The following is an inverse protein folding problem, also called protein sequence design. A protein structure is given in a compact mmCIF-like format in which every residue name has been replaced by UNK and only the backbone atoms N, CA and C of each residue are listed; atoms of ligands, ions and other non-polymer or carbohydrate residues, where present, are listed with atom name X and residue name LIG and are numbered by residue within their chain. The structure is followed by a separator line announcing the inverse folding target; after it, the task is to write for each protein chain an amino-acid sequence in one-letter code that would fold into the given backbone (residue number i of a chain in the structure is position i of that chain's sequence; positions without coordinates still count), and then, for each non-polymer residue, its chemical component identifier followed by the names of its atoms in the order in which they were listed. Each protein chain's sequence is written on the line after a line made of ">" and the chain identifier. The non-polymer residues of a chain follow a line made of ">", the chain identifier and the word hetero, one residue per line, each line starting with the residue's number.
data_IF_429829238422
#
_entry.id   IF_429829238422
#
_cell.length_a   1.000
_cell.length_b   1.000
_cell.length_c   1.000
_cell.angle_alpha   90.00
_cell.angle_beta   90.00
_cell.angle_gamma   90.00
#
_symmetry.space_group_name_H-M   'P 1'
#
loop_
_entity.id
_entity.type
_entity.pdbx_description
1 polymer ?
#
# COMPACT_ATOMS: atom_id res chain seq x y z
N UNK A 1 21.37 -20.91 -4.82
CA UNK A 1 19.85 -20.57 -4.60
C UNK A 1 19.02 -21.07 -5.33
N UNK A 2 17.96 -21.66 -5.37
CA UNK A 2 16.50 -22.42 -6.29
C UNK A 2 16.00 -21.26 -6.44
N UNK A 3 15.21 -20.88 -7.77
CA UNK A 3 14.62 -20.08 -7.92
C UNK A 3 13.24 -19.78 -6.89
N UNK A 4 12.61 -20.81 -6.46
CA UNK A 4 11.53 -20.41 -4.75
C UNK A 4 12.19 -20.21 -3.66
N UNK A 5 13.38 -20.20 -3.93
CA UNK A 5 14.39 -19.81 -2.25
C UNK A 5 14.11 -18.73 -2.37
N UNK A 6 14.48 -18.02 -3.71
CA UNK A 6 14.40 -16.73 -3.73
C UNK A 6 13.26 -16.01 -3.56
N UNK A 7 11.81 -16.29 -3.32
CA UNK A 7 10.48 -15.56 -2.73
C UNK A 7 10.40 -16.08 -1.41
N UNK A 8 11.39 -17.45 -0.41
CA UNK A 8 11.49 -16.49 1.01
C UNK A 8 11.55 -15.68 1.73
N UNK A 9 10.93 -15.33 2.72
CA UNK A 9 11.13 -14.10 3.22
C UNK A 9 11.36 -14.70 5.20
N UNK A 10 11.89 -16.03 5.23
CA UNK A 10 12.24 -16.19 6.28
C UNK A 10 13.29 -15.18 6.70
N UNK A 11 13.18 -15.68 7.84
CA UNK A 11 13.87 -14.37 9.01
C UNK A 11 14.27 -12.55 8.55
N UNK A 12 13.13 -12.91 7.53
CA UNK A 12 13.04 -10.80 7.60
C UNK A 12 11.96 -10.51 8.58
N UNK A 13 11.69 -9.11 8.86
CA UNK A 13 11.15 -7.75 9.53
C UNK A 13 9.98 -7.53 8.74
N UNK A 14 8.69 -7.36 8.55
CA UNK A 14 8.06 -6.57 8.08
C UNK A 14 6.95 -5.66 8.94
N UNK A 15 7.24 -4.19 7.70
CA UNK A 15 5.88 -3.52 8.34
C UNK A 15 5.06 -3.05 7.18
N UNK A 16 3.57 -3.73 7.80
CA UNK A 16 2.65 -3.19 6.69
C UNK A 16 1.31 -2.46 7.89
N UNK A 17 1.39 -0.84 6.93
CA UNK A 17 0.48 0.21 7.21
C UNK A 17 -0.96 -0.31 6.69
N UNK A 18 -1.72 0.39 7.30
CA UNK A 18 -3.50 0.06 7.19
C UNK A 18 -3.93 -1.22 6.40
N UNK A 19 -3.86 -2.52 7.79
CA UNK A 19 -3.49 -3.91 7.39
C UNK A 19 -4.92 -4.38 8.13
N UNK A 20 -5.69 -3.93 8.70
CA UNK A 20 -6.55 -4.45 9.73
C UNK A 20 -8.20 -4.41 9.42
N UNK A 21 -8.02 -4.04 7.97
CA UNK A 21 -9.14 -4.54 7.28
C UNK A 21 -9.49 -5.74 6.34
N UNK A 22 -9.92 -6.63 6.40
CA UNK A 22 -9.61 -7.77 5.60
C UNK A 22 -10.12 -7.38 3.66
N UNK A 23 -10.99 -6.02 3.56
CA UNK A 23 -11.62 -5.94 2.61
C UNK A 23 -10.71 -5.16 1.78
N UNK A 24 -9.00 -4.86 2.26
CA UNK A 24 -8.37 -4.20 2.18
C UNK A 24 -6.88 -4.68 1.42
N UNK A 25 -6.27 -4.09 0.60
CA UNK A 25 -5.38 -4.39 0.06
C UNK A 25 -4.05 -4.57 1.36
N UNK A 26 -4.44 -3.65 2.15
CA UNK A 26 -3.14 -3.63 3.11
C UNK A 26 -2.96 -5.61 4.23
N UNK A 27 -3.92 -6.33 4.09
CA UNK A 27 -4.47 -7.29 4.94
C UNK A 27 -3.46 -8.25 3.84
N UNK A 28 -3.89 -8.07 2.52
CA UNK A 28 -3.73 -9.08 1.70
C UNK A 28 -1.97 -9.02 1.71
N UNK A 29 -1.48 -7.64 2.12
CA UNK A 29 -0.11 -7.52 2.12
C UNK A 29 0.32 -8.21 2.85
N UNK A 30 -0.12 -7.90 3.97
CA UNK A 30 0.72 -8.69 5.48
C UNK A 30 -0.03 -10.18 5.19
N UNK A 31 -0.96 -10.67 5.04
CA UNK A 31 -1.30 -12.28 4.90
C UNK A 31 -0.19 -12.60 3.53
N UNK A 32 0.47 -12.26 2.80
CA UNK A 32 1.45 -12.53 1.78
C UNK A 32 2.71 -12.58 2.39
N UNK A 33 3.18 -11.65 2.99
CA UNK A 33 4.32 -11.33 3.65
C UNK A 33 5.11 -12.65 4.81
N UNK A 34 3.31 -13.10 5.79
CA UNK A 34 3.31 -13.65 6.78
C UNK A 34 3.74 -15.08 5.77
N UNK A 35 2.82 -15.47 4.97
CA UNK A 35 2.86 -16.78 4.53
C UNK A 35 3.95 -17.18 3.78
N UNK A 36 5.11 -15.95 3.17
CA UNK A 36 6.36 -16.46 2.67
C UNK A 36 7.04 -16.31 4.30
N UNK A 37 6.69 -16.37 4.84
CA UNK A 37 7.73 -16.81 5.99
C UNK A 37 8.19 -15.31 6.38
N UNK A 38 8.27 -14.01 6.45
CA UNK A 38 8.14 -13.06 7.63
C UNK A 38 7.68 -12.73 8.82
N UNK A 39 8.76 -12.61 10.08
CA UNK A 39 8.05 -11.67 11.02
C UNK A 39 7.08 -10.38 10.55
N UNK A 40 5.81 -10.33 10.64
CA UNK A 40 4.62 -9.31 10.34
C UNK A 40 4.12 -8.37 11.66
N UNK A 41 4.69 -7.20 11.21
CA UNK A 41 3.71 -6.47 12.21
C UNK A 41 3.10 -5.15 11.15
N UNK A 42 1.99 -5.47 11.71
CA UNK A 42 0.47 -4.07 11.24
C UNK A 42 0.22 -3.37 11.94
N UNK A 43 0.24 -1.94 11.22
CA UNK A 43 -0.22 -0.36 11.89
C UNK A 43 -1.74 0.15 11.40
N UNK A 44 -2.41 0.50 11.94
CA UNK A 44 -3.00 1.46 12.01
C UNK A 44 -3.92 1.86 13.41
N UNK A 45 -5.02 2.91 12.61
CA UNK A 45 -5.72 3.77 13.89
C UNK A 45 -6.26 2.71 14.77
N UNK A 46 -6.75 1.42 14.03
CA UNK A 46 -8.04 0.98 14.76
C UNK A 46 -7.41 -0.58 15.54
N UNK A 47 -7.46 -0.26 16.67
CA UNK A 47 -6.53 -1.46 17.32
C UNK A 47 -7.50 -2.96 17.30
N UNK A 48 -8.70 -2.77 17.44
CA UNK A 48 -9.60 -4.05 17.07
C UNK A 48 -9.74 -4.87 15.92
N UNK A 49 -10.00 -4.01 15.09
CA UNK A 49 -9.51 -4.49 13.38
C UNK A 49 -7.85 -4.88 13.17
N UNK A 50 -7.15 -4.51 14.01
CA UNK A 50 -5.77 -4.91 13.43
C UNK A 50 -5.94 -6.32 14.90
N UNK A 51 -6.31 -6.42 15.91
CA UNK A 51 -6.19 -7.58 16.73
C UNK A 51 -6.87 -8.74 15.86
N UNK A 52 -8.15 -8.56 15.65
CA UNK A 52 -8.88 -9.53 15.25
C UNK A 52 -8.86 -10.06 13.85
N UNK A 53 -7.94 -9.26 12.93
CA UNK A 53 -6.97 -9.67 11.97
C UNK A 53 -6.03 -10.82 12.32
N UNK A 54 -5.22 -10.06 13.03
CA UNK A 54 -4.04 -10.70 13.37
C UNK A 54 -4.17 -11.92 14.32
N UNK A 55 -5.36 -12.08 15.06
CA UNK A 55 -5.68 -13.85 16.11
C UNK A 55 -5.48 -14.80 15.01
N UNK A 56 -5.68 -14.70 12.71
CA UNK A 56 -5.49 -15.80 12.54
C UNK A 56 -4.24 -16.08 12.27
N UNK A 57 -3.52 -14.95 12.47
CA UNK A 57 -1.96 -15.06 12.04
C UNK A 57 -0.73 -15.47 13.36
N UNK A 58 -0.63 -16.36 14.20
CA UNK A 58 0.09 -16.61 15.32
C UNK A 58 1.33 -16.11 14.95
N UNK A 59 1.47 -14.80 15.80
CA UNK A 59 3.41 -14.10 15.90
C UNK A 59 3.07 -12.79 14.85
N UNK A 60 1.79 -12.65 14.08
CA UNK A 60 1.48 -11.80 13.91
C UNK A 60 1.83 -10.81 14.70
N UNK A 61 1.78 -9.14 14.26
CA UNK A 61 2.38 -8.43 15.54
C UNK A 61 1.67 -6.98 15.51
N UNK A 62 0.57 -6.19 16.37
CA UNK A 62 -0.07 -5.06 16.28
C UNK A 62 0.56 -3.99 16.87
N UNK A 63 0.89 -2.47 16.04
CA UNK A 63 1.11 -1.34 16.67
C UNK A 63 -0.06 -0.83 16.50
N UNK A 64 -0.92 0.19 17.21
CA UNK A 64 -1.14 1.96 16.78
C UNK A 64 -0.47 2.77 16.28
N UNK A 65 -1.27 3.28 15.13
CA UNK A 65 -0.07 4.44 14.63
C UNK A 65 -1.64 5.13 13.79
N UNK A 66 -1.92 6.87 13.91
CA UNK A 66 -1.97 7.60 12.95
C UNK A 66 -0.97 8.21 11.95
N UNK A 67 -1.54 8.11 10.95
CA UNK A 67 -0.81 8.90 9.93
C UNK A 67 -0.46 10.60 10.29
N UNK A 68 -1.57 10.85 10.96
CA UNK A 68 -1.52 12.50 10.62
C UNK A 68 -0.04 13.10 12.04
N UNK A 69 -0.33 12.05 12.92
CA UNK A 69 0.86 11.81 14.07
C UNK A 69 2.56 11.35 13.86
N UNK A 70 3.11 12.34 13.62
CA UNK A 70 4.36 12.02 13.61
C UNK A 70 5.10 11.21 14.81
N UNK A 71 4.95 11.86 16.10
CA UNK A 71 5.37 10.55 17.18
C UNK A 71 5.28 9.36 16.80
N UNK A 72 3.71 8.97 16.57
CA UNK A 72 3.14 7.62 16.13
C UNK A 72 3.80 6.62 15.11
N UNK A 73 4.22 7.34 14.12
CA UNK A 73 5.22 7.30 12.97
C UNK A 73 6.23 6.45 13.80
N UNK A 74 7.18 7.31 14.52
CA UNK A 74 8.24 7.51 15.09
C UNK A 74 8.34 6.36 15.96
N UNK A 75 7.41 6.19 16.47
CA UNK A 75 7.38 5.46 17.73
C UNK A 75 7.32 3.99 17.26
N UNK A 76 6.49 3.63 15.91
CA UNK A 76 5.80 2.63 15.41
C UNK A 76 7.92 1.72 14.84
N UNK A 77 8.13 2.65 14.26
CA UNK A 77 9.40 2.10 13.72
C UNK A 77 10.49 1.63 15.00
N UNK A 78 10.25 2.50 16.08
CA UNK A 78 11.61 2.29 17.43
C UNK A 78 10.62 1.09 18.17
N UNK A 79 9.44 0.60 17.90
CA UNK A 79 9.14 -0.26 18.56
C UNK A 79 9.53 -1.55 17.91
N UNK A 80 9.53 -1.96 16.34
CA UNK A 80 10.08 -3.05 16.06
C UNK A 80 11.15 -3.25 15.85
N UNK A 81 12.46 -2.00 16.01
CA UNK A 81 13.52 -1.92 16.50
C UNK A 81 13.59 -2.69 17.88
N UNK A 82 13.38 -2.19 18.45
CA UNK A 82 13.53 -2.66 20.16
C UNK A 82 12.85 -4.23 19.96
N UNK A 83 11.79 -4.86 19.44
CA UNK A 83 11.46 -6.08 19.66
C UNK A 83 12.61 -7.29 18.66
N UNK A 84 12.43 -6.91 17.54
CA UNK A 84 13.57 -7.94 16.70
C UNK A 84 14.49 -7.13 16.03
N UNK A 85 14.77 -6.09 16.37
CA UNK A 85 15.93 -5.70 16.18
C UNK A 85 16.54 -5.17 14.55
N UNK A 86 15.69 -5.54 13.76
CA UNK A 86 15.83 -5.23 12.08
C UNK A 86 14.55 -4.56 11.68
N UNK A 87 14.32 -3.84 10.69
CA UNK A 87 13.45 -4.40 9.58
C UNK A 87 13.98 -4.18 8.45
N UNK A 88 13.40 -5.03 7.60
CA UNK A 88 13.56 -5.10 6.25
C UNK A 88 12.76 -5.39 5.25
N UNK A 89 11.39 -5.04 5.16
CA UNK A 89 10.69 -4.23 4.25
C UNK A 89 9.57 -3.81 5.04
N UNK A 90 9.36 -2.75 3.87
CA UNK A 90 7.99 -1.68 4.56
C UNK A 90 7.09 -2.09 3.38
N UNK A 91 5.78 -2.09 3.51
CA UNK A 91 4.73 -1.40 2.61
C UNK A 91 3.72 -0.40 3.16
N UNK A 92 4.31 0.62 2.14
CA UNK A 92 3.04 1.84 2.21
C UNK A 92 2.15 1.52 1.98
N UNK A 93 0.87 1.17 2.34
CA UNK A 93 -0.40 1.08 2.29
C UNK A 93 -1.42 1.86 2.70
N UNK A 94 -1.41 2.11 3.81
CA UNK A 94 -2.11 3.20 4.73
C UNK A 94 -2.77 4.36 4.26
N UNK A 95 -3.95 4.64 3.70
CA UNK A 95 -4.71 6.44 3.27
C UNK A 95 -5.59 6.80 4.12
N UNK A 96 -4.95 7.97 4.78
CA UNK A 96 -5.69 8.35 5.71
C UNK A 96 -6.62 9.59 4.49
N UNK A 97 -8.30 9.27 4.28
CA UNK A 97 -9.38 9.68 3.45
C UNK A 97 -9.50 11.11 4.45
N UNK A 98 -8.97 12.32 3.99
CA UNK A 98 -9.75 13.47 4.81
C UNK A 98 -10.18 14.28 3.84
N UNK A 99 -9.73 14.52 2.66
CA UNK A 99 -10.31 14.95 1.20
C UNK A 99 -11.11 14.31 0.76
N UNK A 100 -12.42 14.68 0.69
CA UNK A 100 -13.40 13.65 0.09
C UNK A 100 -14.84 14.42 -0.92
N UNK A 101 -14.21 15.77 -1.15
CA UNK A 101 -15.01 17.09 -2.03
C UNK A 101 -14.24 16.63 -3.36
N UNK A 102 -14.62 17.17 -4.73
CA UNK A 102 -14.03 17.08 -5.79
C UNK A 102 -13.68 18.85 -6.07
N UNK A 103 -13.93 19.69 -7.19
CA UNK A 103 -13.43 20.49 -7.54
C UNK A 103 -13.46 21.62 -6.56
N UNK A 104 -14.69 21.61 -5.87
CA UNK A 104 -15.00 22.67 -4.42
C UNK A 104 -14.03 22.26 -3.66
N UNK A 105 -13.13 21.34 -3.67
CA UNK A 105 -12.73 21.31 -2.36
C UNK A 105 -11.69 22.01 -1.51
N UNK A 106 -12.09 21.90 0.19
CA UNK A 106 -11.46 22.99 0.25
C UNK A 106 -10.05 23.24 0.55
N UNK A 107 -9.39 24.03 0.60
CA UNK A 107 -8.15 24.04 0.39
C UNK A 107 -7.27 23.35 1.94
N UNK A 108 -8.07 23.66 2.98
CA UNK A 108 -7.57 22.81 4.43
C UNK A 108 -7.65 21.29 3.95
N UNK A 109 -8.81 20.91 3.94
CA UNK A 109 -8.85 19.64 3.34
C UNK A 109 -8.00 18.66 2.42
N UNK A 110 -7.13 19.50 1.59
CA UNK A 110 -6.49 19.61 0.44
C UNK A 110 -5.06 19.41 1.47
N UNK A 111 -4.71 20.50 1.81
CA UNK A 111 -3.96 20.38 3.06
C UNK A 111 -3.84 19.34 3.95
N UNK A 112 -4.53 18.54 4.71
CA UNK A 112 -5.03 17.77 5.39
C UNK A 112 -4.11 16.52 4.95
N UNK A 113 -5.08 16.38 3.74
CA UNK A 113 -4.64 15.14 2.82
C UNK A 113 -3.60 14.73 2.79
N UNK A 114 -2.79 15.45 2.04
CA UNK A 114 -1.20 16.15 1.65
C UNK A 114 -0.55 15.45 2.95
N UNK A 115 -0.51 16.15 3.79
CA UNK A 115 -0.23 15.74 5.70
C UNK A 115 -0.30 14.67 5.88
N UNK A 116 -1.12 13.90 5.83
CA UNK A 116 -1.54 12.45 5.79
C UNK A 116 -1.31 11.27 5.30
N UNK A 117 -1.12 11.95 3.99
CA UNK A 117 -0.37 10.77 2.37
C UNK A 117 0.77 11.07 2.58
N UNK A 118 1.13 12.32 2.06
CA UNK A 118 2.49 12.29 1.22
C UNK A 118 4.01 12.78 2.34
N UNK A 119 3.10 13.49 3.41
CA UNK A 119 4.17 14.23 4.28
C UNK A 119 4.45 12.62 5.03
N UNK A 120 3.47 11.57 5.80
CA UNK A 120 3.44 10.97 6.19
C UNK A 120 4.51 9.87 5.39
N UNK A 121 3.94 9.59 4.03
CA UNK A 121 5.21 8.69 2.88
C UNK A 121 6.01 9.05 3.53
N UNK A 122 6.62 10.00 3.39
CA UNK A 122 8.33 10.60 3.39
C UNK A 122 8.78 10.12 4.69
N UNK A 123 8.02 10.32 5.46
CA UNK A 123 8.71 10.06 6.97
C UNK A 123 8.57 8.61 7.14
N UNK A 124 7.72 7.85 6.98
CA UNK A 124 8.20 6.11 7.20
C UNK A 124 9.21 5.56 6.47
N UNK A 125 9.10 6.11 5.07
CA UNK A 125 10.55 6.03 3.82
C UNK A 125 11.68 6.52 4.56
N UNK A 126 11.54 7.63 4.98
CA UNK A 126 12.99 8.05 5.60
C UNK A 126 13.38 6.91 6.85
N UNK A 127 12.09 7.46 7.61
CA UNK A 127 12.93 6.18 9.03
C UNK A 127 12.85 4.62 9.16
N UNK A 128 12.54 4.22 8.04
CA UNK A 128 12.88 2.49 7.50
C UNK A 128 14.01 2.49 6.63
N UNK A 129 14.02 3.67 5.82
CA UNK A 129 15.26 3.44 5.27
C UNK A 129 16.76 3.81 6.43
N UNK A 130 16.65 4.62 7.31
CA UNK A 130 17.73 5.12 8.27
C UNK A 130 17.57 3.09 9.19
N UNK A 131 16.54 2.40 9.56
CA UNK A 131 16.59 1.49 10.33
C UNK A 131 17.31 0.05 9.04
N UNK A 132 16.95 0.11 7.90
CA UNK A 132 17.71 -0.49 6.83
C UNK A 132 19.38 -0.24 6.24
N UNK A 133 19.85 0.82 6.67
CA UNK A 133 20.71 1.39 5.80
C UNK A 133 22.35 0.16 6.00
N UNK A 134 22.50 -0.12 6.91
CA UNK A 134 23.50 -1.61 7.10
C UNK A 134 23.04 -2.92 6.52
N UNK A 135 21.74 -2.90 6.20
CA UNK A 135 21.86 -4.25 5.72
C UNK A 135 20.69 -4.84 4.45
N UNK A 136 20.12 -3.80 4.28
CA UNK A 136 19.44 -3.16 2.53
C UNK A 136 18.46 -3.20 2.88
N UNK A 137 17.31 -3.46 2.32
CA UNK A 137 15.57 -3.96 2.45
C UNK A 137 14.81 -3.44 1.38
N UNK A 138 13.41 -3.87 1.08
CA UNK A 138 12.64 -3.47 0.53
C UNK A 138 11.30 -2.53 0.85
N UNK A 139 11.63 -1.54 0.14
CA UNK A 139 9.85 -0.55 0.33
C UNK A 139 9.08 -0.18 -0.92
N UNK A 140 7.66 -0.79 -0.32
CA UNK A 140 6.51 -1.02 -1.51
C UNK A 140 5.64 -0.33 -1.04
N UNK A 141 5.45 0.88 -2.19
CA UNK A 141 4.58 1.86 -1.83
C UNK A 141 3.15 1.27 -2.48
N UNK A 142 2.35 1.17 -2.23
CA UNK A 142 1.18 0.75 -2.68
C UNK A 142 0.26 1.95 -3.21
N UNK A 143 0.53 2.14 -5.10
CA UNK A 143 -0.14 3.08 -5.95
C UNK A 143 -1.75 2.80 -6.28
N UNK A 144 -1.63 3.54 -7.26
CA UNK A 144 -3.63 3.02 -8.08
C UNK A 144 -3.19 3.66 -9.13
N UNK A 145 -3.63 3.05 -9.95
CA UNK A 145 -4.51 3.20 -11.82
C UNK A 145 -4.12 4.58 -11.79
N UNK A 146 -5.00 5.56 -10.77
CA UNK A 146 -5.17 6.91 -10.52
C UNK A 146 -4.13 7.61 -10.57
N UNK A 147 -2.68 7.29 -10.14
CA UNK A 147 -1.69 7.51 -10.00
C UNK A 147 -0.96 7.71 -11.59
N UNK A 148 -1.68 6.97 -12.28
CA UNK A 148 -1.10 7.16 -14.07
C UNK A 148 -1.94 7.56 -14.88
N UNK A 149 -3.50 7.43 -14.52
CA UNK A 149 -4.33 7.90 -15.29
C UNK A 149 -5.01 8.87 -14.79
N UNK A 150 -6.10 9.66 -15.90
CA UNK A 150 -6.81 10.61 -14.86
C UNK A 150 -8.39 9.83 -14.49
N UNK A 151 -9.32 10.85 -14.23
CA UNK A 151 -9.98 10.37 -13.79
C UNK A 151 -11.41 9.54 -14.82
N UNK A 152 -11.49 8.17 -14.96
CA UNK A 152 -12.36 7.83 -15.78
C UNK A 152 -14.32 8.30 -15.00
N UNK A 153 -14.57 8.98 -15.68
CA UNK A 153 -16.29 9.12 -15.25
C UNK A 153 -16.89 8.20 -15.18
N UNK A 154 -17.01 7.40 -16.45
CA UNK A 154 -18.16 6.05 -16.83
C UNK A 154 -17.91 5.15 -15.63
N UNK A 155 -17.07 4.89 -14.42
CA UNK A 155 -16.93 3.94 -13.68
C UNK A 155 -17.55 4.66 -12.41
N UNK A 156 -17.83 5.78 -12.66
CA UNK A 156 -18.52 6.26 -11.06
C UNK A 156 -19.60 6.76 -11.56
N UNK A 157 -20.58 6.56 -12.97
CA UNK A 157 -21.44 6.95 -13.64
C UNK A 157 -22.80 5.94 -12.44
N UNK A 158 -23.92 6.59 -11.93
CA UNK A 158 -24.83 6.14 -11.34
C UNK A 158 -24.62 5.04 -10.36
N UNK A 159 -23.39 5.06 -10.17
CA UNK A 159 -23.02 4.32 -8.60
C UNK A 159 -23.33 4.77 -7.51
N UNK A 160 -24.66 5.60 -7.42
CA UNK A 160 -24.77 6.29 -5.85
C UNK A 160 -23.23 7.33 -5.32
N UNK A 161 -22.19 7.08 -6.26
CA UNK A 161 -21.06 7.99 -5.54
C UNK A 161 -21.14 9.19 -5.88
N UNK A 162 -22.07 9.65 -6.43
CA UNK A 162 -22.19 11.25 -7.24
C UNK A 162 -23.91 11.35 -6.84
N UNK A 163 -24.32 10.91 -5.79
CA UNK A 163 -25.32 11.34 -5.33
C UNK A 163 -25.27 12.13 -3.62
N UNK A 164 -24.24 12.16 -3.18
CA UNK A 164 -24.09 12.52 -1.70
C UNK A 164 -22.82 13.36 -1.89
N UNK A 165 -22.64 14.08 -3.00
CA UNK A 165 -21.43 15.01 -3.33
C UNK A 165 -19.98 14.84 -2.22
N UNK A 166 -19.83 13.09 -2.09
CA UNK A 166 -18.78 12.94 -1.28
C UNK A 166 -17.91 11.49 -2.28
N UNK A 167 -18.44 11.34 -2.92
CA UNK A 167 -17.58 9.90 -3.26
C UNK A 167 -16.95 9.48 -4.78
N UNK A 168 -16.08 10.94 -5.54
CA UNK A 168 -15.60 10.72 -6.38
C UNK A 168 -14.08 10.59 -5.81
N UNK A 169 -13.09 9.96 -6.61
CA UNK A 169 -11.78 10.22 -6.05
C UNK A 169 -11.13 11.32 -5.95
N UNK A 170 -10.58 12.32 -4.84
CA UNK A 170 -10.66 13.58 -4.60
C UNK A 170 -9.24 14.25 -5.54
N UNK A 171 -9.29 15.48 -6.00
CA UNK A 171 -8.14 16.14 -6.80
C UNK A 171 -7.20 15.55 -6.16
N UNK A 172 -6.89 15.77 -4.24
CA UNK A 172 -5.83 15.70 -3.51
C UNK A 172 -5.02 13.77 -3.63
N UNK A 173 -6.33 12.82 -3.90
CA UNK A 173 -5.56 11.44 -4.05
C UNK A 173 -5.23 11.32 -5.29
N UNK A 174 -5.90 11.69 -6.32
CA UNK A 174 -4.62 11.70 -7.57
C UNK A 174 -3.79 11.98 -7.78
N UNK A 175 -3.48 13.53 -7.18
CA UNK A 175 -2.15 14.33 -6.61
C UNK A 175 -1.31 13.56 -6.32
N UNK A 176 -1.80 12.83 -4.60
CA UNK A 176 -0.67 11.87 -4.03
C UNK A 176 -0.74 10.28 -4.50
N UNK A 177 -1.61 10.03 -5.42
CA UNK A 177 -0.53 8.54 -5.94
C UNK A 177 -0.07 8.76 -7.69
N UNK A 178 -0.03 10.03 -8.28
CA UNK A 178 0.87 10.26 -9.11
C UNK A 178 2.13 10.94 -8.56
N UNK A 179 2.45 11.99 -7.36
CA UNK A 179 2.93 12.07 -6.59
C UNK A 179 4.14 10.47 -6.29
N UNK A 180 3.62 10.09 -5.62
CA UNK A 180 4.08 8.49 -4.80
C UNK A 180 5.14 7.48 -5.91
N UNK A 181 4.45 8.03 -7.07
CA UNK A 181 5.17 7.11 -8.46
C UNK A 181 6.44 7.56 -8.94
N UNK A 182 6.50 8.75 -8.98
CA UNK A 182 7.60 10.19 -9.34
C UNK A 182 8.85 9.91 -7.57
N UNK A 183 8.16 10.15 -6.51
CA UNK A 183 8.60 9.46 -5.55
C UNK A 183 9.40 8.73 -4.90
N UNK A 184 9.05 7.67 -5.43
CA UNK A 184 9.46 6.15 -5.70
C UNK A 184 10.92 6.25 -6.02
N UNK A 185 10.92 6.92 -7.57
CA UNK A 185 11.91 6.54 -8.32
C UNK A 185 12.95 7.55 -7.92
N UNK A 186 12.59 8.56 -7.08
CA UNK A 186 13.42 9.68 -6.24
C UNK A 186 14.20 8.77 -5.17
N UNK A 187 13.62 8.12 -4.43
CA UNK A 187 13.88 7.40 -3.16
C UNK A 187 14.55 6.51 -3.53
N UNK A 188 14.43 5.58 -4.68
CA UNK A 188 14.99 4.33 -5.38
C UNK A 188 16.48 5.14 -5.77
N UNK A 189 16.56 6.09 -6.22
CA UNK A 189 18.32 6.88 -6.66
C UNK A 189 18.89 7.02 -5.73
N UNK A 190 18.10 7.57 -4.52
CA UNK A 190 18.89 8.13 -3.10
C UNK A 190 19.48 6.81 -2.20
N UNK A 191 18.57 6.02 -1.72
CA UNK A 191 18.50 4.54 -1.41
C UNK A 191 19.33 3.58 -1.89
N UNK A 192 19.49 3.84 -3.35
CA UNK A 192 19.62 2.54 -3.92
C UNK A 192 21.28 2.05 -3.46
N UNK A 193 22.32 3.29 -2.98
CA UNK A 193 24.02 2.96 -2.15
C UNK A 193 23.79 2.08 -0.76
N UNK A 194 22.73 1.92 -0.27
CA UNK A 194 22.69 1.20 0.86
C UNK A 194 21.84 -0.45 0.61
N UNK A 195 21.71 -0.56 -0.94
CA UNK A 195 21.25 -1.47 -0.94
C UNK A 195 19.64 -2.13 -0.64
N UNK A 196 19.03 -0.47 -0.71
CA UNK A 196 17.64 -0.64 -0.11
C UNK A 196 16.68 -0.31 -1.54
N UNK A 197 16.10 -1.24 -2.17
CA UNK A 197 14.94 -1.30 -2.95
C UNK A 197 14.02 -0.18 -2.78
N UNK A 198 13.25 0.66 -3.36
CA UNK A 198 11.93 0.77 -3.59
C UNK A 198 11.17 0.64 -4.84
N UNK A 199 10.06 0.65 -4.78
CA UNK A 199 9.30 -0.04 -5.81
C UNK A 199 7.54 0.64 -5.67
N UNK A 200 6.95 0.69 -6.32
CA UNK A 200 5.54 1.08 -6.33
C UNK A 200 4.62 -0.38 -7.16
N UNK A 201 3.51 -0.84 -6.32
CA UNK A 201 2.45 -1.41 -6.96
C UNK A 201 1.45 -0.53 -7.13
N UNK A 202 0.72 -0.69 -8.40
CA UNK A 202 -0.51 0.13 -8.98
C UNK A 202 -1.48 -0.65 -8.91
N UNK A 203 -2.52 -0.52 -8.40
CA UNK A 203 -3.84 -1.29 -8.35
C UNK A 203 -5.26 -0.85 -8.93
N UNK A 204 -5.94 -1.30 -9.04
CA UNK A 204 -7.44 -0.99 -9.78
C UNK A 204 -8.28 -1.62 -8.23
N UNK A 205 -9.37 -1.25 -8.51
CA UNK A 205 -10.64 -1.48 -7.67
C UNK A 205 -10.48 -3.26 -7.23
N UNK A 206 -10.53 -3.07 -5.57
CA UNK A 206 -11.15 -4.84 -5.30
C UNK A 206 -12.40 -5.45 -5.73
N UNK A 207 -12.22 -6.60 -5.77
CA UNK A 207 -13.72 -7.55 -5.77
C UNK A 207 -14.46 -7.70 -3.96
N UNK A 208 -15.61 -7.50 -3.97
CA UNK A 208 -15.94 -7.47 -2.60
C UNK A 208 -16.01 -9.08 -2.23
N UNK A 209 -15.45 -9.23 -0.84
CA UNK A 209 -15.38 -10.41 -0.05
C UNK A 209 -16.72 -11.29 -0.26
N UNK A 210 -17.88 -11.26 -0.07
CA UNK A 210 -18.89 -11.58 -0.43
C UNK A 210 -19.67 -11.92 -1.84
N UNK A 211 -19.22 -11.55 -2.87
CA UNK A 211 -19.19 -11.35 -3.84
C UNK A 211 -20.60 -11.10 -4.72
N UNK A 212 -20.61 -9.71 -3.67
CA UNK A 212 -21.80 -9.23 -3.88
C UNK A 212 -21.38 -7.81 -4.65
N UNK A 213 -21.26 -7.78 -6.33
CA UNK A 213 -20.91 -6.78 -7.03
C UNK A 213 -22.00 -5.72 -7.12
N UNK A 214 -21.74 -4.09 -6.84
CA UNK A 214 -22.46 -3.46 -6.86
C UNK A 214 -22.01 -2.80 -8.20
N UNK A 215 -22.83 -1.88 -8.66
CA UNK A 215 -23.13 -1.11 -10.45
C UNK A 215 -21.38 -0.96 -10.17
N UNK A 216 -20.68 -0.08 -9.27
CA UNK A 216 -19.03 0.76 -9.40
C UNK A 216 -18.03 -1.29 -9.55
N UNK A 217 -18.46 -2.02 -8.79
CA UNK A 217 -17.59 -3.13 -9.40
C UNK A 217 -17.65 -4.12 -10.91
N UNK A 218 -18.89 -3.89 -11.14
CA UNK A 218 -19.34 -4.17 -12.57
C UNK A 218 -19.07 -3.58 -13.87
N UNK A 219 -18.98 -2.11 -13.60
CA UNK A 219 -18.39 -0.74 -14.71
C UNK A 219 -16.81 -1.19 -14.43
N UNK A 220 -16.16 -1.14 -13.04
CA UNK A 220 -14.51 -1.47 -13.09
C UNK A 220 -14.46 -2.75 -14.14
N UNK A 221 -14.96 -3.94 -13.57
CA UNK A 221 -14.78 -4.85 -14.35
C UNK A 221 -15.01 -5.20 -16.36
N UNK A 222 -15.64 -4.37 -16.40
CA UNK A 222 -16.37 -4.35 -17.66
C UNK A 222 -15.05 -3.41 -18.93
N UNK A 223 -14.09 -2.81 -17.88
CA UNK A 223 -12.91 -2.13 -18.60
C UNK A 223 -11.99 -2.94 -18.15
N UNK A 224 -11.36 -4.11 -17.70
CA UNK A 224 -10.57 -4.43 -17.57
C UNK A 224 -10.36 -5.83 -18.51
N UNK A 225 -9.08 -5.84 -19.15
CA UNK A 225 -8.93 -6.92 -19.91
C UNK A 225 -9.35 -8.67 -19.53
N UNK A 226 -9.37 -8.60 -18.08
CA UNK A 226 -9.60 -9.71 -17.97
C UNK A 226 -10.90 -10.06 -16.95
N UNK A 227 -11.64 -9.09 -17.46
CA UNK A 227 -13.39 -9.08 -17.22
C UNK A 227 -13.36 -9.01 -15.90
N UNK A 228 -12.70 -8.39 -14.56
CA UNK A 228 -12.68 -8.73 -13.26
C UNK A 228 -12.23 -7.92 -12.40
N UNK A 229 -12.83 -7.60 -10.89
CA UNK A 229 -11.79 -6.36 -10.56
C UNK A 229 -10.87 -7.56 -9.73
N UNK A 230 -10.03 -6.62 -8.83
CA UNK A 230 -8.59 -7.31 -7.96
C UNK A 230 -9.20 -8.12 -7.35
N UNK A 231 -8.82 -9.60 -7.46
CA UNK A 231 -9.17 -10.48 -6.58
C UNK A 231 -8.37 -10.62 -5.03
N UNK A 232 -8.89 -11.28 -3.60
CA UNK A 232 -7.64 -11.32 -2.78
C UNK A 232 -6.43 -11.77 -3.14
N UNK A 233 -6.02 -12.66 -3.90
CA UNK A 233 -5.14 -12.97 -4.37
C UNK A 233 -4.34 -12.53 -4.89
N UNK A 234 -4.73 -11.78 -6.17
CA UNK A 234 -4.04 -11.17 -7.07
C UNK A 234 -2.82 -10.35 -6.62
N UNK A 235 -2.86 -9.56 -5.94
CA UNK A 235 -1.73 -9.11 -5.27
C UNK A 235 -0.89 -9.94 -4.56
N UNK A 236 -0.95 -10.85 -3.90
CA UNK A 236 0.14 -11.47 -2.86
C UNK A 236 1.48 -11.70 -3.75
N UNK A 237 1.46 -12.34 -4.96
CA UNK A 237 2.53 -12.88 -5.81
C UNK A 237 3.23 -11.45 -5.78
N UNK A 238 3.03 -10.29 -6.45
CA UNK A 238 3.71 -9.38 -6.17
C UNK A 238 4.42 -8.96 -5.39
N UNK A 239 3.93 -8.40 -4.36
CA UNK A 239 4.02 -8.45 -2.73
C UNK A 239 5.40 -8.96 -2.80
N UNK A 240 5.38 -10.69 -2.67
CA UNK A 240 6.02 -11.36 -2.51
C UNK A 240 7.60 -11.11 -3.28
N UNK A 241 7.15 -11.02 -4.58
CA UNK A 241 8.09 -10.62 -5.27
C UNK A 241 9.03 -9.67 -4.83
N UNK A 242 8.37 -8.36 -4.76
CA UNK A 242 9.30 -6.94 -4.58
C UNK A 242 9.88 -7.16 -3.20
N UNK A 243 9.49 -7.89 -2.50
CA UNK A 243 10.00 -8.13 -0.89
C UNK A 243 11.38 -9.03 -0.59
N UNK A 244 10.94 -9.86 -2.14
CA UNK A 244 12.00 -10.83 -2.01
C UNK A 244 13.32 -10.76 -2.56
N UNK A 245 14.13 -12.12 -2.78
CA UNK A 245 15.60 -11.82 -3.59
C UNK A 245 15.30 -11.55 -5.23
N UNK A 246 14.19 -12.34 -5.90
CA UNK A 246 13.61 -12.74 -6.60
C UNK A 246 13.59 -11.10 -7.36
N UNK A 247 13.91 -10.00 -6.53
CA UNK A 247 13.46 -9.06 -7.41
C UNK A 247 14.43 -7.96 -6.65
N UNK A 248 16.06 -8.22 -6.51
CA UNK A 248 16.88 -7.77 -6.18
C UNK A 248 17.61 -6.97 -7.47
N UNK A 249 17.30 -7.02 -8.44
CA UNK A 249 17.77 -6.32 -9.59
C UNK A 249 16.43 -4.98 -9.70
N UNK A 250 15.61 -5.04 -9.13
CA UNK A 250 14.06 -4.04 -9.46
C UNK A 250 14.07 -2.68 -8.23
N UNK A 251 14.17 -2.01 -8.84
CA UNK A 251 14.18 -0.61 -7.56
C UNK A 251 13.57 0.61 -8.88
N UNK A 252 12.95 1.41 -8.35
CA UNK A 252 12.31 2.54 -9.34
C UNK A 252 11.28 2.25 -10.11
N UNK A 253 10.75 1.07 -9.74
CA UNK A 253 9.63 0.48 -11.14
C UNK A 253 8.25 0.73 -10.62
N UNK A 254 7.39 0.85 -11.15
CA UNK A 254 5.94 0.43 -10.40
C UNK A 254 5.32 -0.70 -11.83
N UNK A 255 5.32 -1.66 -10.67
CA UNK A 255 4.70 -3.10 -11.02
C UNK A 255 2.95 -3.12 -10.77
N UNK A 256 2.39 -2.71 -12.02
CA UNK A 256 0.98 -2.24 -12.81
C UNK A 256 0.37 -3.75 -12.31
N UNK A 257 -0.50 -4.06 -11.21
CA UNK A 257 -1.50 -5.24 -11.59
C UNK A 257 -2.80 -4.84 -11.21
N UNK A 258 -3.51 -4.74 -12.31
CA UNK A 258 -4.87 -3.83 -12.93
C UNK A 258 -5.66 -4.60 -13.73
N UNK A 259 -5.18 -5.91 -14.05
CA UNK A 259 -6.02 -6.62 -15.08
C UNK A 259 -5.92 -5.94 -16.54
N UNK A 260 -5.08 -5.17 -16.81
CA UNK A 260 -5.19 -4.65 -18.22
C UNK A 260 -5.83 -3.37 -18.87
N UNK A 261 -6.25 -3.05 -17.08
CA UNK A 261 -7.08 -1.83 -17.37
C UNK A 261 -6.27 -0.54 -17.69
N UNK A 262 -4.89 -0.44 -17.35
CA UNK A 262 -4.31 0.61 -18.22
C UNK A 262 -3.39 0.27 -19.45
N UNK A 263 -3.73 -0.85 -19.79
CA UNK A 263 -2.97 -1.38 -21.05
C UNK A 263 -3.53 -0.74 -22.82
N UNK A 264 -5.08 -0.26 -22.42
CA UNK A 264 -5.48 -0.06 -23.59
C UNK A 264 -5.96 1.49 -23.26
#
# INVERSE_FOLDING_TARGET
>A
MNVLEMFSLAGKVALVTGAGDRKGYGAQCAEALYEAGAEVYIASRNMEKLSAFAAGYPGMKTIEMDLEKECDIHHVISQILRESGRLDILVNNAVARTALAQWDLPMADFDRSLHANASALFLLTRLAAEAMKERGGSIINIGSYMGMLGLDHANYENTGMQTDGIRWPSPAYHYEKGGMLNFTRWAASVLGKYDIRVNCVSLIGLEPLDGERNRFHRQHSSRTLLGRCCGNEDLKGGIVYLAGKASNFVTGHNLVIDGGYSAI
#
